data_IF_791876806405
#
_entry.id   IF_791876806405
#
_cell.length_a   1.000
_cell.length_b   1.000
_cell.length_c   1.000
_cell.angle_alpha   90.00
_cell.angle_beta   90.00
_cell.angle_gamma   90.00
#
_symmetry.space_group_name_H-M   'P 1'
#
loop_
_entity.id
_entity.type
_entity.pdbx_description
1 polymer ?
#
# COMPACT_ATOMS: atom_id res chain seq x y z
N UNK A 1 -18.68 16.30 2.34
CA UNK A 1 -19.33 15.64 1.06
C UNK A 1 -18.23 16.20 -0.07
N UNK A 2 -17.29 15.80 -0.90
CA UNK A 2 -16.58 17.00 -1.93
C UNK A 2 -17.64 17.37 -3.32
N UNK A 3 -17.46 18.48 -3.82
CA UNK A 3 -18.07 18.72 -4.94
C UNK A 3 -17.94 17.93 -5.67
N UNK A 4 -17.33 17.65 -6.71
CA UNK A 4 -17.77 16.18 -7.06
C UNK A 4 -18.31 15.50 -6.92
N UNK A 5 -18.60 14.67 -5.77
CA UNK A 5 -19.35 13.88 -5.40
C UNK A 5 -21.06 14.45 -5.39
N UNK A 6 -20.86 15.45 -5.11
CA UNK A 6 -22.11 16.39 -4.37
C UNK A 6 -23.30 16.42 -6.49
N UNK A 7 -21.93 16.71 -7.45
CA UNK A 7 -22.38 16.80 -8.69
C UNK A 7 -22.29 15.45 -9.31
N UNK A 8 -21.86 14.51 -8.80
CA UNK A 8 -22.13 12.97 -8.95
C UNK A 8 -23.64 12.65 -9.26
N UNK A 9 -23.81 13.01 -7.77
CA UNK A 9 -25.54 12.77 -7.73
C UNK A 9 -26.57 13.84 -8.07
N UNK A 10 -26.13 14.55 -8.43
CA UNK A 10 -27.15 15.46 -9.15
C UNK A 10 -26.85 15.42 -10.87
N UNK A 11 -25.83 14.37 -11.46
CA UNK A 11 -25.40 14.03 -12.54
C UNK A 11 -25.24 15.57 -13.79
N UNK A 12 -24.31 16.22 -12.35
CA UNK A 12 -23.60 17.60 -13.08
C UNK A 12 -22.19 17.02 -13.51
N UNK A 13 -21.57 18.21 -14.30
CA UNK A 13 -20.02 18.21 -14.93
C UNK A 13 -19.66 19.46 -13.83
N UNK A 14 -18.78 19.08 -13.50
CA UNK A 14 -17.49 18.14 -12.95
C UNK A 14 -17.85 16.99 -12.17
N UNK A 15 -17.61 15.65 -12.18
CA UNK A 15 -17.87 14.88 -11.63
C UNK A 15 -19.02 13.50 -11.84
N UNK A 16 -20.16 14.03 -12.57
CA UNK A 16 -21.02 12.95 -13.50
C UNK A 16 -20.58 11.46 -13.70
N UNK A 17 -19.15 11.49 -14.25
CA UNK A 17 -18.80 10.09 -14.71
C UNK A 17 -17.58 9.65 -13.42
N UNK A 18 -17.16 10.85 -12.52
CA UNK A 18 -16.06 10.54 -11.76
C UNK A 18 -15.58 9.60 -10.85
N UNK A 19 -16.78 8.90 -10.03
CA UNK A 19 -16.65 8.05 -9.29
C UNK A 19 -17.15 6.34 -9.84
N UNK A 20 -16.39 5.34 -9.55
CA UNK A 20 -16.49 3.69 -10.24
C UNK A 20 -17.82 3.28 -9.83
N UNK A 21 -18.91 2.84 -10.58
CA UNK A 21 -20.18 2.25 -10.71
C UNK A 21 -19.81 0.80 -11.59
N UNK A 22 -20.56 0.08 -10.72
CA UNK A 22 -20.36 -1.03 -11.66
C UNK A 22 -21.96 -2.02 -11.59
N UNK A 23 -22.39 -2.41 -12.38
CA UNK A 23 -23.62 -3.20 -12.98
C UNK A 23 -23.36 -4.47 -12.52
N UNK A 24 -24.92 -5.51 -11.81
CA UNK A 24 -25.05 -6.82 -11.54
C UNK A 24 -23.79 -7.65 -12.00
N UNK A 25 -23.45 -7.45 -13.50
CA UNK A 25 -22.68 -8.30 -14.13
C UNK A 25 -21.37 -8.10 -13.98
N UNK A 26 -20.76 -7.71 -13.47
CA UNK A 26 -19.81 -7.37 -12.78
C UNK A 26 -18.80 -8.33 -11.92
N UNK A 27 -18.45 -9.45 -12.28
CA UNK A 27 -17.13 -10.65 -11.80
C UNK A 27 -16.40 -9.97 -10.49
N UNK A 28 -16.91 -10.06 -9.08
CA UNK A 28 -16.36 -9.28 -8.23
C UNK A 28 -15.48 -10.76 -7.62
N UNK A 29 -15.69 -11.74 -7.51
CA UNK A 29 -15.22 -13.25 -6.84
C UNK A 29 -14.19 -12.71 -6.67
N UNK A 30 -13.04 -12.84 -7.57
CA UNK A 30 -11.79 -12.94 -7.53
C UNK A 30 -10.93 -11.67 -7.04
N UNK A 31 -11.77 -10.46 -6.43
CA UNK A 31 -11.46 -9.12 -6.58
C UNK A 31 -10.32 -9.31 -4.51
N UNK A 32 -9.08 -9.15 -4.39
CA UNK A 32 -8.61 -9.10 -3.79
C UNK A 32 -9.00 -7.58 -2.55
N UNK A 33 -9.71 -7.59 -1.21
CA UNK A 33 -9.95 -7.10 -0.68
C UNK A 33 -8.75 -6.52 0.43
N UNK A 34 -8.74 -4.74 0.80
CA UNK A 34 -7.58 -4.83 2.01
C UNK A 34 -8.59 -4.80 3.26
N UNK A 35 -9.92 -4.50 2.75
CA UNK A 35 -10.48 -4.06 3.93
C UNK A 35 -12.24 -5.17 4.28
N UNK A 36 -12.23 -5.43 5.40
CA UNK A 36 -13.64 -6.42 5.25
C UNK A 36 -14.89 -6.34 5.31
N UNK A 37 -15.54 -4.78 4.86
CA UNK A 37 -16.39 -4.49 4.68
C UNK A 37 -17.20 -4.24 3.21
N UNK A 38 -18.72 -4.26 3.38
CA UNK A 38 -19.05 -4.55 1.94
C UNK A 38 -18.40 -3.84 0.92
N UNK A 39 -17.92 -4.42 -0.19
CA UNK A 39 -17.44 -3.67 -1.58
C UNK A 39 -17.80 -2.70 -1.97
N UNK A 40 -19.44 -2.97 -2.57
CA UNK A 40 -20.41 -2.23 -3.19
C UNK A 40 -21.49 -2.22 -2.35
N UNK A 41 -22.10 -0.63 -2.68
CA UNK A 41 -23.23 -0.19 -2.43
C UNK A 41 -24.07 0.48 -3.08
N UNK A 42 -25.10 -0.11 -2.89
CA UNK A 42 -26.53 -0.24 -3.99
C UNK A 42 -26.91 1.21 -4.13
N UNK A 43 -27.04 1.67 -5.11
CA UNK A 43 -27.16 3.61 -5.58
C UNK A 43 -28.54 3.28 -5.73
N UNK A 44 -29.23 3.92 -5.05
CA UNK A 44 -31.23 4.12 -5.54
C UNK A 44 -31.18 5.40 -6.56
N UNK A 45 -30.22 5.85 -6.88
CA UNK A 45 -30.24 7.63 -7.74
C UNK A 45 -30.61 7.21 -8.80
N UNK A 46 -30.17 6.04 -10.25
CA UNK A 46 -30.06 6.06 -11.58
C UNK A 46 -30.83 5.09 -11.52
N UNK A 47 -31.17 5.24 -13.17
CA UNK A 47 -32.37 4.10 -13.55
C UNK A 47 -31.59 2.86 -13.62
N UNK A 48 -30.45 2.62 -13.30
CA UNK A 48 -29.81 1.07 -13.71
C UNK A 48 -29.54 0.76 -12.33
N UNK A 49 -29.22 -0.75 -11.89
CA UNK A 49 -29.14 -1.37 -10.77
C UNK A 49 -27.65 -1.32 -10.34
N UNK A 50 -26.88 0.47 -10.58
CA UNK A 50 -25.28 0.47 -10.44
C UNK A 50 -24.84 0.11 -8.47
N UNK A 51 -23.93 -0.24 -8.23
CA UNK A 51 -23.29 -0.27 -7.33
C UNK A 51 -22.03 0.78 -7.44
N UNK A 52 -22.00 1.21 -6.06
CA UNK A 52 -20.89 2.37 -5.98
C UNK A 52 -19.18 1.14 -5.69
N UNK A 53 -18.45 1.18 -5.99
CA UNK A 53 -17.05 0.79 -5.49
C UNK A 53 -16.44 1.54 -4.15
N UNK A 54 -15.89 0.38 -3.27
CA UNK A 54 -15.59 1.26 -2.10
C UNK A 54 -14.39 0.18 -1.92
N UNK A 55 -13.35 0.58 -1.95
CA UNK A 55 -12.04 -0.63 -1.68
C UNK A 55 -11.36 -0.23 -0.13
N UNK A 56 -11.14 0.90 0.08
CA UNK A 56 -11.11 0.69 1.57
C UNK A 56 -11.98 1.33 2.90
N UNK A 57 -12.89 2.00 2.48
CA UNK A 57 -13.67 2.40 3.83
C UNK A 57 -15.05 2.47 3.18
N UNK A 58 -15.99 2.21 3.97
CA UNK A 58 -17.69 2.53 3.67
C UNK A 58 -18.31 4.09 2.88
N UNK A 59 -17.51 4.85 3.34
CA UNK A 59 -17.44 6.18 2.78
C UNK A 59 -16.58 6.65 1.85
N UNK A 60 -15.66 6.25 1.79
CA UNK A 60 -14.69 6.35 0.40
C UNK A 60 -14.87 5.45 -0.33
N UNK A 61 -15.43 5.92 -2.14
CA UNK A 61 -16.09 5.79 -3.11
C UNK A 61 -14.90 5.89 -4.22
N UNK A 62 -13.90 5.07 -4.72
CA UNK A 62 -13.07 4.66 -5.79
C UNK A 62 -13.53 5.57 -6.83
N UNK A 63 -12.58 6.35 -7.61
CA UNK A 63 -12.79 6.76 -8.63
C UNK A 63 -12.61 6.37 -9.74
N UNK A 64 -12.98 6.18 -11.13
CA UNK A 64 -13.21 5.68 -12.68
C UNK A 64 -12.27 6.17 -12.92
N UNK A 65 -10.90 5.66 -13.14
CA UNK A 65 -10.11 5.84 -13.62
C UNK A 65 -9.49 5.11 -15.12
N UNK A 66 -10.78 4.79 -16.00
CA UNK A 66 -11.23 4.56 -17.14
C UNK A 66 -11.64 5.95 -17.79
N UNK A 67 -12.45 6.68 -16.84
CA UNK A 67 -12.34 8.27 -17.93
C UNK A 67 -11.42 8.99 -17.88
N UNK A 68 -11.03 9.29 -18.84
CA UNK A 68 -9.76 9.94 -19.14
C UNK A 68 -9.80 11.60 -18.25
N UNK A 69 -11.18 11.96 -17.89
CA UNK A 69 -11.17 13.09 -17.62
C UNK A 69 -10.83 12.89 -16.01
N UNK A 70 -10.78 11.76 -15.46
CA UNK A 70 -10.13 11.93 -13.78
C UNK A 70 -8.92 11.94 -13.82
N UNK A 71 -8.21 11.28 -15.17
CA UNK A 71 -6.79 11.19 -14.98
C UNK A 71 -6.13 12.24 -15.51
N UNK A 72 -7.12 13.21 -16.46
CA UNK A 72 -6.39 14.58 -16.99
C UNK A 72 -6.44 15.52 -15.48
N UNK A 73 -7.71 15.19 -14.59
CA UNK A 73 -7.70 15.96 -13.50
C UNK A 73 -6.65 15.80 -12.42
N UNK A 74 -6.20 14.68 -12.39
CA UNK A 74 -6.19 13.82 -11.50
C UNK A 74 -4.02 14.61 -12.06
N UNK A 75 -3.85 14.75 -13.10
CA UNK A 75 -2.57 15.33 -14.12
C UNK A 75 -2.40 17.22 -13.86
N UNK A 76 -3.16 17.53 -14.06
CA UNK A 76 -3.71 19.00 -13.40
C UNK A 76 -3.26 18.98 -11.86
N UNK A 77 -3.27 18.29 -11.50
CA UNK A 77 -3.36 18.74 -9.60
C UNK A 77 -2.17 18.29 -9.89
N UNK A 78 -1.52 17.30 -9.99
CA UNK A 78 0.18 17.28 -9.88
C UNK A 78 0.86 18.37 -10.63
N UNK A 79 0.60 19.05 -11.73
CA UNK A 79 0.73 20.32 -12.33
C UNK A 79 0.83 21.35 -11.25
N UNK A 80 -0.33 21.32 -10.71
CA UNK A 80 -0.67 22.82 -9.84
C UNK A 80 0.53 22.37 -8.38
N UNK A 81 0.40 21.24 -7.73
CA UNK A 81 1.91 20.72 -6.57
C UNK A 81 2.66 21.34 -7.27
N UNK A 82 3.29 20.94 -8.20
CA UNK A 82 5.07 21.28 -8.83
C UNK A 82 5.10 22.70 -8.83
N UNK A 83 4.07 23.74 -9.23
CA UNK A 83 4.20 24.65 -9.41
C UNK A 83 4.15 25.48 -7.90
N UNK A 84 3.79 25.18 -6.96
CA UNK A 84 4.04 25.27 -5.95
C UNK A 84 5.31 24.61 -4.99
N UNK A 85 5.89 24.58 -5.74
CA UNK A 85 7.15 23.58 -5.00
C UNK A 85 7.11 21.87 -4.52
N UNK A 86 6.16 21.11 -5.28
CA UNK A 86 5.93 19.84 -4.42
C UNK A 86 7.45 19.45 -5.23
N UNK A 87 8.07 18.11 -5.14
CA UNK A 87 8.42 17.48 -5.73
C UNK A 87 8.74 15.89 -5.33
N UNK A 88 8.06 15.43 -4.18
CA UNK A 88 8.01 13.94 -4.29
C UNK A 88 6.37 13.79 -4.27
N UNK A 89 5.79 13.26 -4.60
CA UNK A 89 4.43 12.43 -5.20
C UNK A 89 4.37 10.62 -4.21
N UNK A 90 3.74 10.81 -3.36
CA UNK A 90 3.84 9.36 -2.81
C UNK A 90 2.30 9.14 -3.34
N UNK A 91 2.21 8.00 -4.36
CA UNK A 91 1.12 7.79 -4.72
C UNK A 91 0.28 6.73 -3.56
N UNK A 92 -0.78 7.16 -3.05
CA UNK A 92 -0.99 6.10 -2.05
C UNK A 92 -2.06 4.84 -2.68
N UNK A 93 -1.89 4.05 -2.14
CA UNK A 93 -2.53 2.45 -2.44
C UNK A 93 -2.76 2.02 -3.87
N UNK A 94 -2.00 2.67 -5.15
CA UNK A 94 -1.68 2.93 -6.20
C UNK A 94 -2.11 1.40 -7.12
N UNK A 95 -1.81 0.29 -6.06
CA UNK A 95 -1.73 -0.99 -6.69
C UNK A 95 -3.65 -1.32 -6.87
N UNK A 96 -4.21 -0.43 -6.27
CA UNK A 96 -5.91 -0.47 -6.50
C UNK A 96 -6.31 0.16 -7.50
N UNK A 97 -5.79 1.05 -8.38
CA UNK A 97 -6.57 2.65 -8.90
C UNK A 97 -7.44 1.67 -10.41
N UNK A 98 -6.56 0.53 -10.66
CA UNK A 98 -7.79 -0.03 -12.13
C UNK A 98 -8.39 -1.24 -11.78
N UNK A 99 -9.37 -1.37 -12.17
CA UNK A 99 -10.75 -2.21 -11.79
C UNK A 99 -11.21 -3.03 -13.32
N UNK A 100 -11.35 -4.04 -13.35
CA UNK A 100 -11.85 -4.77 -14.51
C UNK A 100 -12.23 -6.56 -14.09
N UNK A 101 -13.35 -6.80 -14.79
CA UNK A 101 -14.54 -7.66 -14.02
C UNK A 101 -13.69 -9.37 -14.58
N UNK A 102 -13.74 -10.00 -13.38
CA UNK A 102 -13.17 -11.14 -13.37
C UNK A 102 -11.71 -11.28 -13.23
N UNK A 103 -11.01 -10.00 -12.49
CA UNK A 103 -9.49 -9.91 -12.65
C UNK A 103 -9.37 -9.81 -10.93
N UNK A 104 -8.45 -9.92 -10.28
CA UNK A 104 -7.95 -9.30 -9.00
C UNK A 104 -8.22 -7.73 -8.64
N UNK A 105 -8.36 -7.45 -9.78
CA UNK A 105 -8.45 -5.66 -9.48
C UNK A 105 -7.65 -4.83 -8.38
N UNK A 106 -6.39 -5.37 -8.48
CA UNK A 106 -4.95 -5.13 -8.11
C UNK A 106 -4.19 -5.63 -8.89
N UNK A 107 -3.04 -4.79 -9.07
CA UNK A 107 -1.62 -4.87 -10.02
C UNK A 107 -2.03 -5.31 -11.18
N UNK A 108 -2.86 -4.65 -11.68
CA UNK A 108 -3.21 -4.74 -13.08
C UNK A 108 -2.54 -3.76 -14.22
N UNK A 109 -2.35 -4.65 -15.24
CA UNK A 109 -1.28 -3.36 -16.31
C UNK A 109 -1.28 -2.23 -16.62
N UNK A 110 -2.59 -1.99 -16.76
CA UNK A 110 -3.51 0.00 -16.78
C UNK A 110 -2.94 0.13 -15.40
N UNK A 111 -2.81 0.09 -14.63
CA UNK A 111 -2.12 0.59 -13.16
C UNK A 111 -0.79 1.11 -13.56
N UNK A 112 -0.43 0.30 -14.36
CA UNK A 112 1.40 0.44 -14.64
C UNK A 112 1.25 1.24 -15.94
N UNK A 113 0.81 1.14 -16.46
CA UNK A 113 0.35 2.19 -17.27
C UNK A 113 0.24 3.89 -17.20
N UNK A 114 -0.37 3.83 -16.34
CA UNK A 114 -0.87 5.16 -15.83
C UNK A 114 0.35 5.70 -15.02
N UNK A 115 0.91 5.00 -13.99
CA UNK A 115 2.19 5.45 -13.59
C UNK A 115 3.16 5.77 -14.37
N UNK A 116 3.57 5.17 -15.73
CA UNK A 116 4.53 5.20 -16.57
C UNK A 116 4.30 6.81 -16.97
N UNK A 117 2.81 7.07 -17.43
CA UNK A 117 2.21 8.32 -17.89
C UNK A 117 2.55 9.37 -16.97
N UNK A 118 2.34 9.25 -15.63
CA UNK A 118 2.77 10.31 -14.57
C UNK A 118 3.99 10.31 -14.67
N UNK A 119 5.31 9.55 -13.98
CA UNK A 119 6.41 9.48 -14.64
C UNK A 119 6.62 10.42 -15.91
N UNK A 120 6.12 9.73 -17.09
CA UNK A 120 6.36 10.64 -17.92
C UNK A 120 6.47 11.94 -18.16
N UNK A 121 5.07 12.77 -17.27
CA UNK A 121 4.91 14.04 -17.26
C UNK A 121 5.70 14.69 -16.68
N UNK A 122 6.00 14.04 -15.34
CA UNK A 122 6.25 14.67 -14.01
C UNK A 122 8.04 15.09 -14.53
N UNK A 123 8.63 13.93 -15.13
CA UNK A 123 9.98 14.28 -15.33
C UNK A 123 10.45 14.94 -17.07
N UNK A 124 9.09 15.47 -17.74
CA UNK A 124 9.28 16.53 -18.50
C UNK A 124 9.22 17.46 -17.88
N UNK A 125 8.33 17.74 -17.17
CA UNK A 125 8.03 19.19 -16.49
C UNK A 125 9.24 19.70 -15.67
N UNK A 126 9.76 18.14 -14.83
CA UNK A 126 10.79 18.90 -13.74
C UNK A 126 11.54 17.43 -13.92
N UNK A 127 12.98 17.58 -14.27
CA UNK A 127 13.49 16.14 -13.54
C UNK A 127 14.13 15.65 -12.53
N UNK A 128 13.58 16.81 -11.49
CA UNK A 128 14.01 16.39 -10.38
C UNK A 128 12.59 16.42 -9.31
N UNK A 129 11.64 15.63 -10.04
CA UNK A 129 10.04 15.50 -9.44
C UNK A 129 10.50 13.46 -9.54
N UNK A 130 10.13 13.21 -8.09
CA UNK A 130 10.37 11.88 -7.67
C UNK A 130 8.82 11.17 -7.75
N UNK A 131 8.56 10.00 -7.96
CA UNK A 131 7.25 9.43 -8.16
C UNK A 131 7.62 8.01 -6.68
N UNK A 132 6.91 8.14 -5.92
CA UNK A 132 6.62 6.79 -4.81
C UNK A 132 5.45 6.04 -4.71
N UNK A 133 5.53 4.59 -4.72
CA UNK A 133 4.30 3.80 -5.45
C UNK A 133 4.39 3.55 -3.61
N UNK A 134 3.10 3.52 -3.12
CA UNK A 134 2.97 2.64 -2.13
C UNK A 134 1.97 1.41 -2.25
N UNK A 135 2.73 0.44 -2.20
CA UNK A 135 2.09 -0.75 -2.46
C UNK A 135 2.16 -2.12 -1.66
N UNK A 136 1.35 -2.13 -0.45
CA UNK A 136 1.78 -2.97 0.50
C UNK A 136 0.87 -5.21 0.20
N UNK A 137 2.16 -4.91 -1.16
CA UNK A 137 1.91 -6.08 -1.86
C UNK A 137 2.99 -7.17 -1.35
N UNK A 138 2.78 -8.80 -1.85
CA UNK A 138 4.33 -9.30 -1.68
C UNK A 138 5.59 -8.61 -2.63
N UNK A 139 6.53 -9.13 -2.44
CA UNK A 139 7.52 -8.42 -3.03
C UNK A 139 7.73 -8.29 -4.49
N UNK A 140 7.36 -9.77 -5.00
CA UNK A 140 7.42 -9.48 -6.40
C UNK A 140 7.03 -8.61 -7.16
N UNK A 141 5.51 -8.62 -6.63
CA UNK A 141 4.76 -7.69 -7.02
C UNK A 141 4.70 -6.30 -6.67
N UNK A 142 5.55 -5.99 -5.43
CA UNK A 142 5.80 -4.34 -5.24
C UNK A 142 7.06 -4.33 -6.02
N UNK A 143 8.03 -4.97 -6.27
CA UNK A 143 9.44 -4.87 -7.01
C UNK A 143 8.59 -4.43 -8.71
N UNK A 144 7.93 -4.93 -8.86
CA UNK A 144 7.28 -5.01 -10.82
C UNK A 144 7.16 -3.09 -10.57
N UNK A 145 7.16 -1.82 -9.34
CA UNK A 145 6.61 -0.88 -9.78
C UNK A 145 8.17 0.00 -9.81
N UNK A 146 9.70 -0.61 -10.09
CA UNK A 146 10.51 0.11 -10.79
C UNK A 146 9.86 0.21 -12.53
N UNK A 147 9.15 -1.33 -12.96
CA UNK A 147 9.42 -1.15 -14.41
C UNK A 147 10.76 -1.47 -14.64
N UNK A 148 10.82 -0.65 -15.94
CA UNK A 148 12.23 -0.80 -16.69
C UNK A 148 12.23 0.92 -16.44
N UNK A 149 12.89 1.24 -15.02
CA UNK A 149 13.25 2.62 -15.03
C UNK A 149 12.04 3.76 -14.99
N UNK A 150 11.17 3.13 -15.90
CA UNK A 150 9.60 3.94 -16.46
C UNK A 150 8.79 4.40 -15.27
N UNK A 151 8.85 3.93 -14.03
CA UNK A 151 7.58 3.74 -13.18
C UNK A 151 7.83 4.59 -12.09
N UNK A 152 7.48 3.64 -10.73
CA UNK A 152 8.41 4.99 -9.66
C UNK A 152 10.03 4.85 -9.60
N UNK A 153 10.08 6.43 -8.98
CA UNK A 153 10.93 6.26 -8.32
C UNK A 153 11.83 5.34 -7.28
N UNK A 154 10.61 5.39 -6.51
CA UNK A 154 11.24 4.97 -5.11
C UNK A 154 9.99 4.17 -4.67
N UNK A 155 10.21 3.01 -4.26
CA UNK A 155 9.05 1.83 -3.77
C UNK A 155 8.95 1.83 -2.19
N UNK A 156 8.42 1.74 -1.60
CA UNK A 156 8.30 1.40 -0.23
C UNK A 156 8.86 0.06 -0.04
N UNK A 157 9.83 -0.36 0.69
CA UNK A 157 10.41 -1.78 1.57
C UNK A 157 9.67 -1.98 1.87
N UNK A 158 8.59 -2.79 1.73
CA UNK A 158 7.10 -3.14 2.91
C UNK A 158 8.02 -4.99 3.36
N UNK A 159 8.27 -5.62 2.70
CA UNK A 159 9.11 -6.71 3.13
C UNK A 159 10.23 -6.36 4.57
N UNK A 160 10.75 -5.18 5.01
CA UNK A 160 11.74 -4.64 5.97
C UNK A 160 10.89 -5.16 7.00
N UNK A 161 9.89 -3.94 7.51
CA UNK A 161 8.96 -3.83 8.70
C UNK A 161 8.83 -5.37 9.37
N UNK A 162 8.02 -5.98 9.15
CA UNK A 162 7.54 -7.47 9.57
C UNK A 162 8.69 -8.46 9.97
N UNK A 163 10.25 -8.47 8.85
CA UNK A 163 11.27 -9.09 8.62
C UNK A 163 12.27 -8.90 10.55
N UNK A 164 12.43 -7.11 10.30
CA UNK A 164 13.50 -6.63 11.13
C UNK A 164 12.28 -7.05 12.41
N UNK A 165 11.35 -6.44 12.76
CA UNK A 165 10.04 -6.72 13.96
C UNK A 165 10.54 -8.10 14.23
N UNK A 166 10.27 -9.22 13.43
CA UNK A 166 10.33 -10.86 13.31
C UNK A 166 11.46 -10.62 14.04
N UNK A 167 12.58 -10.91 13.31
CA UNK A 167 14.18 -10.97 13.77
C UNK A 167 14.26 -10.41 15.31
N UNK A 168 13.75 -9.27 15.80
CA UNK A 168 14.61 -9.12 17.31
C UNK A 168 13.67 -9.43 18.18
N UNK A 169 12.05 -9.58 17.97
CA UNK A 169 11.00 -10.65 19.11
C UNK A 169 11.68 -11.64 19.01
N UNK A 170 12.11 -12.34 17.97
CA UNK A 170 12.25 -13.99 17.93
C UNK A 170 14.10 -14.38 18.46
N UNK A 171 15.33 -13.09 18.37
CA UNK A 171 16.28 -13.24 17.98
C UNK A 171 16.83 -14.36 17.84
N UNK A 172 16.03 -13.89 15.95
CA UNK A 172 17.05 -14.83 15.00
C UNK A 172 16.48 -14.53 13.94
N UNK A 173 17.00 -13.82 12.84
CA UNK A 173 18.02 -12.79 11.90
C UNK A 173 17.72 -13.89 10.92
N UNK A 174 17.85 -15.00 10.60
CA UNK A 174 17.66 -15.95 9.36
C UNK A 174 17.09 -15.33 8.20
N UNK A 175 15.45 -15.44 8.77
CA UNK A 175 14.70 -14.85 7.27
C UNK A 175 15.37 -13.55 6.79
N UNK A 176 15.22 -12.85 7.67
CA UNK A 176 15.99 -10.96 7.40
C UNK A 176 17.18 -11.77 6.67
N UNK A 177 18.52 -12.05 7.03
CA UNK A 177 19.49 -12.40 5.87
C UNK A 177 19.18 -13.10 5.06
N UNK A 178 18.55 -13.97 4.67
CA UNK A 178 18.01 -14.91 3.75
C UNK A 178 17.53 -14.16 2.39
N UNK A 179 16.67 -13.18 2.72
CA UNK A 179 15.47 -12.06 2.08
C UNK A 179 16.38 -10.90 1.87
N UNK A 180 17.49 -10.46 3.08
CA UNK A 180 18.20 -9.48 2.23
C UNK A 180 19.31 -9.43 1.13
N UNK A 181 20.11 -10.68 1.27
CA UNK A 181 20.78 -11.24 -0.05
C UNK A 181 19.93 -11.69 -1.19
N UNK A 182 18.83 -11.52 -1.07
CA UNK A 182 17.87 -11.45 -2.60
C UNK A 182 17.37 -10.60 -2.71
N UNK A 183 17.47 -9.64 -1.95
CA UNK A 183 17.18 -7.89 -2.65
C UNK A 183 17.35 -7.50 -3.64
N UNK A 184 16.89 -7.53 -4.81
CA UNK A 184 17.72 -6.90 -5.70
C UNK A 184 18.44 -5.66 -5.40
N UNK A 185 19.50 -4.68 -6.10
CA UNK A 185 20.13 -3.66 -6.07
C UNK A 185 19.26 -2.49 -6.91
N UNK A 186 19.64 -1.53 -6.14
CA UNK A 186 18.55 -0.27 -7.05
C UNK A 186 19.24 0.22 -8.08
N UNK A 187 18.81 0.40 -9.14
CA UNK A 187 19.33 0.78 -10.08
C UNK A 187 19.38 2.31 -10.47
N UNK A 188 20.35 3.06 -10.80
CA UNK A 188 20.29 4.73 -10.92
C UNK A 188 18.86 5.11 -11.21
N UNK A 189 18.55 6.10 -10.70
CA UNK A 189 17.29 6.41 -10.58
C UNK A 189 16.08 6.70 -10.22
N UNK A 190 15.98 4.80 -9.16
CA UNK A 190 15.89 4.09 -8.31
C UNK A 190 16.16 3.80 -7.11
N UNK A 191 14.85 3.89 -5.82
CA UNK A 191 15.47 3.76 -4.68
C UNK A 191 14.71 2.61 -3.90
N UNK A 192 14.89 1.93 -2.84
CA UNK A 192 14.10 2.04 -1.54
C UNK A 192 13.70 2.97 -0.80
N UNK A 193 12.46 2.90 -0.39
CA UNK A 193 12.36 3.52 0.73
C UNK A 193 11.90 2.64 1.94
N UNK A 194 13.21 2.74 3.27
CA UNK A 194 13.40 1.80 3.74
C UNK A 194 12.64 2.16 5.20
N UNK A 195 11.82 1.48 5.96
CA UNK A 195 11.34 2.18 7.44
C UNK A 195 10.72 0.98 8.01
N UNK A 196 10.41 1.06 9.34
CA UNK A 196 10.07 0.21 10.29
C UNK A 196 8.56 -0.06 10.69
N UNK A 197 7.72 1.17 10.39
CA UNK A 197 6.11 0.89 10.80
C UNK A 197 5.86 2.69 9.70
N UNK A 198 4.50 2.20 9.86
CA UNK A 198 4.20 3.66 9.13
C UNK A 198 2.89 4.50 10.13
N UNK A 199 2.13 5.45 9.64
CA UNK A 199 0.37 5.45 10.22
C UNK A 199 -0.17 4.12 10.25
N UNK A 200 0.29 3.23 9.06
CA UNK A 200 -0.96 2.20 8.90
C UNK A 200 -0.41 0.89 9.83
N UNK A 201 0.85 1.77 10.86
CA UNK A 201 1.43 0.44 11.77
C UNK A 201 2.32 -0.71 10.29
N UNK A 202 2.29 -1.86 10.64
CA UNK A 202 3.32 -2.64 10.12
C UNK A 202 2.74 -3.59 9.31
N UNK A 203 2.56 -3.80 7.71
CA UNK A 203 2.43 -4.29 6.73
C UNK A 203 2.46 -6.29 6.85
N UNK A 204 1.59 -7.14 6.86
CA UNK A 204 2.23 -8.33 7.28
C UNK A 204 1.66 -9.19 5.76
N UNK A 205 1.33 -8.41 4.38
CA UNK A 205 1.47 -9.34 3.43
C UNK A 205 2.96 -9.40 2.92
N UNK A 206 3.63 -8.51 2.80
CA UNK A 206 5.17 -8.46 2.14
C UNK A 206 5.89 -9.22 3.02
N UNK A 207 5.01 -10.05 4.05
CA UNK A 207 6.09 -11.23 4.56
C UNK A 207 5.47 -12.47 4.26
N UNK A 208 4.09 -12.55 3.17
CA UNK A 208 4.05 -13.89 2.92
C UNK A 208 4.56 -14.74 1.88
N UNK A 209 5.18 -15.62 2.01
CA UNK A 209 6.29 -16.61 1.45
C UNK A 209 7.68 -16.64 1.76
N UNK A 210 7.57 -15.19 2.68
CA UNK A 210 9.23 -15.16 3.38
C UNK A 210 9.26 -15.75 4.70
N UNK A 211 8.48 -15.37 5.66
CA UNK A 211 8.45 -16.06 6.90
C UNK A 211 6.68 -17.26 6.52
N UNK A 212 7.96 -18.29 6.85
CA UNK A 212 6.56 -19.70 7.48
C UNK A 212 5.48 -19.24 8.10
N UNK A 213 3.95 -20.04 7.89
CA UNK A 213 2.99 -19.86 8.45
C UNK A 213 3.32 -19.89 10.50
N UNK A 214 3.87 -20.27 10.86
CA UNK A 214 4.08 -20.33 12.04
C UNK A 214 4.97 -19.23 13.09
N UNK A 215 6.22 -18.96 12.09
CA UNK A 215 6.32 -17.68 12.44
C UNK A 215 5.88 -16.02 12.46
N UNK A 216 4.84 -16.62 11.43
CA UNK A 216 4.05 -15.45 11.46
C UNK A 216 2.85 -15.51 12.28
N UNK A 217 2.22 -16.16 12.40
CA UNK A 217 1.38 -16.57 13.61
C UNK A 217 2.25 -16.18 14.72
N UNK A 218 3.07 -16.47 15.48
CA UNK A 218 3.76 -16.22 16.58
C UNK A 218 4.18 -14.83 16.88
N UNK A 219 4.51 -14.01 15.46
CA UNK A 219 4.46 -12.54 15.54
C UNK A 219 3.59 -12.35 15.80
N UNK A 220 2.52 -12.19 14.63
CA UNK A 220 1.02 -11.32 15.30
C UNK A 220 0.51 -11.89 16.81
N UNK A 221 0.90 -12.83 17.29
CA UNK A 221 0.65 -13.49 18.66
C UNK A 221 1.47 -12.45 19.52
N UNK A 222 2.51 -12.33 19.43
CA UNK A 222 3.20 -11.33 20.17
C UNK A 222 2.96 -9.51 20.15
N UNK A 223 2.78 -8.97 18.94
CA UNK A 223 2.62 -8.54 18.52
C UNK A 223 0.88 -7.86 19.08
N UNK A 224 0.44 -8.45 19.02
CA UNK A 224 -0.99 -8.72 19.66
C UNK A 224 -0.67 -8.41 21.56
N UNK A 225 0.12 -8.79 22.19
CA UNK A 225 0.90 -8.80 23.00
C UNK A 225 0.82 -7.59 23.62
N UNK A 226 1.83 -7.02 22.59
CA UNK A 226 2.59 -5.76 22.90
C UNK A 226 1.48 -4.60 22.31
N UNK A 227 0.27 -4.75 22.14
CA UNK A 227 -0.77 -4.09 22.04
C UNK A 227 -1.56 -3.42 20.73
N UNK A 228 -0.71 -4.45 19.83
CA UNK A 228 -1.44 -3.93 18.65
C UNK A 228 -2.96 -4.88 17.77
N UNK A 229 -3.65 -3.47 17.56
CA UNK A 229 -5.09 -3.62 16.77
C UNK A 229 -4.45 -4.41 15.11
N UNK A 230 -5.47 -4.97 14.59
CA UNK A 230 -5.30 -5.72 13.35
C UNK A 230 -6.29 -5.32 12.44
N UNK A 231 -5.99 -4.61 11.15
CA UNK A 231 -6.72 -4.69 10.40
C UNK A 231 -7.14 -5.81 9.07
N UNK A 232 -7.85 -6.50 8.72
CA UNK A 232 -8.20 -8.09 8.00
C UNK A 232 -8.47 -7.63 6.67
N UNK A 233 -7.72 -8.40 5.50
CA UNK A 233 -8.65 -8.78 4.34
C UNK A 233 -9.43 -10.03 4.16
N UNK A 234 -10.23 -9.96 3.21
CA UNK A 234 -11.07 -10.88 3.03
C UNK A 234 -10.31 -11.46 1.90
N UNK A 235 -10.09 -13.52 2.04
CA UNK A 235 -9.67 -13.87 0.89
C UNK A 235 -10.93 -15.10 0.21
N UNK A 236 -10.69 -15.34 -0.46
CA UNK A 236 -12.02 -16.74 -1.53
C UNK A 236 -12.39 -17.80 0.02
N UNK A 237 -13.56 -17.48 0.03
CA UNK A 237 -13.89 -18.49 1.21
C UNK A 237 -14.52 -17.88 2.31
N UNK A 238 -14.37 -16.67 3.13
CA UNK A 238 -14.55 -16.43 4.45
C UNK A 238 -13.66 -16.43 4.93
N UNK A 239 -12.71 -16.54 4.61
CA UNK A 239 -11.26 -16.67 5.94
C UNK A 239 -10.63 -15.39 5.46
N UNK A 240 -10.63 -14.69 6.57
CA UNK A 240 -9.66 -13.78 7.18
C UNK A 240 -8.54 -13.34 7.55
N UNK A 241 -7.63 -12.73 6.39
CA UNK A 241 -5.91 -12.78 7.33
C UNK A 241 -5.99 -11.75 7.52
N UNK A 242 -4.51 -11.43 8.49
CA UNK A 242 -4.20 -10.19 8.95
C UNK A 242 -3.74 -8.97 7.62
N UNK A 243 -3.84 -7.95 7.33
CA UNK A 243 -3.46 -7.04 6.51
C UNK A 243 -2.72 -6.41 6.86
N UNK A 244 -2.68 -5.50 8.60
CA UNK A 244 -2.03 -5.15 8.92
C UNK A 244 -2.22 -4.94 10.11
N UNK A 245 -0.91 -5.03 11.25
CA UNK A 245 -0.73 -4.62 12.75
C UNK A 245 -0.56 -3.66 13.11
N UNK A 246 -1.69 -2.59 13.33
CA UNK A 246 -1.49 -1.18 13.91
C UNK A 246 -1.16 -1.16 14.98
N UNK A 247 0.37 -1.15 14.82
CA UNK A 247 1.44 -0.57 16.56
C UNK A 247 2.38 0.41 16.11
N UNK A 248 2.96 1.21 16.71
CA UNK A 248 3.74 2.04 16.67
C UNK A 248 5.55 0.25 16.53
N UNK A 249 6.69 1.43 16.00
CA UNK A 249 7.85 0.64 16.66
C UNK A 249 7.82 0.49 18.14
N UNK A 250 7.72 1.45 18.64
CA UNK A 250 7.92 1.31 19.99
C UNK A 250 7.26 0.00 20.98
N UNK A 251 6.08 0.44 20.72
CA UNK A 251 5.17 -0.60 21.24
C UNK A 251 5.34 -2.62 20.37
N UNK A 252 5.77 -2.15 19.19
CA UNK A 252 6.08 -3.32 18.54
C UNK A 252 7.26 -4.22 19.33
N UNK A 253 8.30 -3.50 19.44
CA UNK A 253 9.83 -3.43 20.33
C UNK A 253 9.49 -3.63 21.73
N UNK A 254 8.80 -3.22 22.91
CA UNK A 254 8.54 -3.07 23.90
C UNK A 254 9.12 -4.45 25.01
N UNK A 255 8.53 -5.71 24.31
CA UNK A 255 8.67 -6.87 24.81
C UNK A 255 9.16 -8.14 23.77
N UNK A 256 9.75 -8.99 23.97
CA UNK A 256 9.78 -10.04 23.24
C UNK A 256 9.58 -11.31 24.45
N UNK A 257 9.70 -12.65 23.95
CA UNK A 257 9.71 -13.97 24.87
C UNK A 257 10.80 -14.19 25.83
N UNK A 258 11.95 -13.53 25.82
CA UNK A 258 13.25 -13.65 26.31
C UNK A 258 13.22 -12.73 27.12
N UNK A 259 12.89 -11.49 27.03
CA UNK A 259 12.12 -10.17 27.79
C UNK A 259 11.34 -9.29 28.29
N UNK A 260 10.79 -10.82 28.85
CA UNK A 260 9.17 -9.94 28.97
C UNK A 260 8.90 -9.25 30.21
N UNK A 261 10.10 -8.35 30.87
CA UNK A 261 9.87 -7.24 31.11
C UNK A 261 10.21 -5.87 30.17
N UNK A 262 10.78 -5.72 29.30
CA UNK A 262 11.38 -5.01 28.16
C UNK A 262 12.37 -4.04 29.01
N UNK A 263 13.35 -4.52 29.47
CA UNK A 263 14.30 -4.33 29.88
C UNK A 263 15.32 -3.44 28.60
N UNK A 264 15.86 -4.39 27.62
CA UNK A 264 16.62 -4.06 26.53
C UNK A 264 15.44 -3.91 25.66
N UNK A 265 14.87 -3.09 25.50
CA UNK A 265 13.89 -2.49 24.80
C UNK A 265 14.16 -1.10 23.98
N UNK A 266 15.11 -0.27 24.86
CA UNK A 266 15.67 0.83 24.10
C UNK A 266 16.68 0.25 23.13
N UNK A 267 17.67 -0.86 23.04
CA UNK A 267 18.82 -1.42 22.53
C UNK A 267 17.75 -1.87 21.41
N UNK A 268 17.46 -2.75 21.56
CA UNK A 268 16.18 -2.93 20.55
C UNK A 268 15.63 -1.86 19.23
N UNK A 269 14.74 -0.91 20.36
CA UNK A 269 14.71 0.00 19.25
C UNK A 269 15.23 0.86 18.75
N UNK A 270 16.64 1.09 18.71
CA UNK A 270 18.12 1.98 18.30
C UNK A 270 18.53 1.06 17.29
N UNK A 271 18.39 -0.18 17.66
CA UNK A 271 19.52 -1.23 16.39
C UNK A 271 18.71 -1.98 15.52
N UNK A 272 17.56 -1.77 15.84
CA UNK A 272 16.19 -1.54 14.92
C UNK A 272 16.36 -0.50 13.57
N UNK A 273 16.72 0.42 14.02
CA UNK A 273 16.48 1.31 13.06
C UNK A 273 18.16 1.63 12.48
N UNK A 274 18.82 1.25 13.49
CA UNK A 274 20.13 1.70 12.62
C UNK A 274 20.60 0.21 11.73
N UNK A 275 19.81 -0.59 11.96
CA UNK A 275 20.00 -2.17 10.95
C UNK A 275 19.21 -1.45 9.31
N UNK A 276 17.70 -0.33 9.77
CA UNK A 276 16.95 -0.07 8.58
C UNK A 276 17.85 0.90 7.75
N UNK A 277 18.77 2.09 8.92
CA UNK A 277 18.91 2.90 7.98
C UNK A 277 20.34 2.44 7.42
N UNK A 278 21.07 1.19 7.42
CA UNK A 278 22.02 0.61 7.07
C UNK A 278 21.70 -0.28 5.62
N UNK A 279 20.31 -0.66 5.06
CA UNK A 279 20.17 -0.66 4.04
C UNK A 279 20.42 0.53 3.48
N UNK A 280 20.49 -0.17 2.02
CA UNK A 280 20.15 0.31 0.52
C UNK A 280 19.40 1.12 0.20
N UNK A 281 18.91 2.71 -0.03
CA UNK A 281 17.38 3.34 0.20
C UNK A 281 17.63 4.53 1.02
N UNK A 282 16.57 4.90 1.20
CA UNK A 282 16.36 6.19 1.33
C UNK A 282 15.75 5.94 3.30
N UNK A 283 15.86 6.10 4.07
CA UNK A 283 15.74 5.79 5.65
C UNK A 283 14.31 6.61 5.51
N UNK A 284 13.37 6.41 6.09
CA UNK A 284 12.16 6.99 6.80
C UNK A 284 11.76 6.70 8.10
N UNK A 285 11.86 7.71 9.09
CA UNK A 285 11.71 7.38 10.42
C UNK A 285 10.28 8.42 10.75
N UNK A 286 8.78 7.13 11.16
CA UNK A 286 7.56 7.89 11.32
C UNK A 286 7.67 7.88 12.73
#
# INVERSE_FOLDING_TARGET
RGLWFKNFLKEKSPGKNYFLTVDKKFNSSKVIRPRDHKLLKKIGIFKKEDYLWRTFSPDQIDLNFKNPAVLLRFIKIMINLMNHGVRIFRLDAIAYLWKQSGTKCINLKQTHEIIKLLRLISSFLNVSTVIVTETNLPEKENLSYFGNKDEANWIYNFSLPPLLINAFLFENSSSLNLWSKKLPSTKIGNSYLNFIASHDGIGMRPAEGILNANSIKNLLKRLKKNGARFSYRKIQNKTKKVYEANITVFNALQKSDNDPTGKYFFERYVSAHAIMVAFEGIPAIY
#
